data_IF_284881256595
#
_entry.id   IF_284881256595
#
_cell.length_a   1.000
_cell.length_b   1.000
_cell.length_c   1.000
_cell.angle_alpha   90.00
_cell.angle_beta   90.00
_cell.angle_gamma   90.00
#
_symmetry.space_group_name_H-M   'P 1'
#
loop_
_entity.id
_entity.type
_entity.pdbx_description
1 polymer ?
#
# COMPACT_ATOMS: atom_id res chain seq x y z
N UNK A 1 44.88 14.11 -71.55
CA UNK A 1 45.23 14.60 -70.42
C UNK A 1 43.80 14.41 -69.13
N UNK A 2 44.29 13.22 -68.54
CA UNK A 2 42.89 12.37 -67.74
C UNK A 2 43.20 13.12 -66.38
N UNK A 3 42.05 13.48 -66.03
CA UNK A 3 41.74 14.16 -64.59
C UNK A 3 40.95 12.83 -63.89
N UNK A 4 41.34 11.56 -63.43
CA UNK A 4 40.69 10.88 -62.38
C UNK A 4 41.65 11.23 -61.25
N UNK A 5 41.73 12.20 -60.32
CA UNK A 5 42.16 12.03 -59.12
C UNK A 5 41.49 11.15 -57.71
N UNK A 6 42.05 10.23 -57.93
CA UNK A 6 42.07 8.34 -57.56
C UNK A 6 42.01 9.19 -56.54
N UNK A 7 40.25 9.04 -55.41
CA UNK A 7 40.10 8.88 -54.10
C UNK A 7 40.83 7.80 -53.45
N UNK A 8 41.74 8.13 -52.01
CA UNK A 8 42.18 7.59 -51.33
C UNK A 8 41.58 7.10 -50.12
N UNK A 9 41.23 5.93 -49.71
CA UNK A 9 40.38 6.16 -48.45
C UNK A 9 41.90 6.11 -47.36
N UNK A 10 41.25 6.29 -45.95
CA UNK A 10 42.61 6.06 -45.05
C UNK A 10 42.04 6.11 -43.93
N UNK A 11 41.92 4.80 -43.58
CA UNK A 11 41.55 4.02 -41.87
C UNK A 11 42.77 4.59 -40.68
N UNK A 12 42.03 5.09 -39.91
CA UNK A 12 43.52 5.27 -38.96
C UNK A 12 42.59 5.05 -37.49
N UNK A 13 43.00 3.52 -36.96
CA UNK A 13 42.68 3.24 -35.80
C UNK A 13 43.39 3.46 -34.74
N UNK A 14 42.44 4.21 -33.28
CA UNK A 14 43.00 4.55 -32.61
C UNK A 14 42.63 3.62 -31.42
N UNK A 15 43.73 3.12 -30.60
CA UNK A 15 43.51 2.61 -29.34
C UNK A 15 43.70 3.57 -27.98
N UNK A 16 42.52 3.82 -26.97
CA UNK A 16 42.93 3.97 -25.94
C UNK A 16 42.86 2.95 -24.58
N UNK A 17 43.08 1.88 -24.61
CA UNK A 17 43.71 1.13 -23.81
C UNK A 17 44.45 1.52 -22.87
N UNK A 18 45.97 1.63 -23.22
CA UNK A 18 46.92 2.43 -22.51
C UNK A 18 47.01 3.40 -21.67
N UNK A 19 45.80 4.50 -22.32
CA UNK A 19 45.63 5.62 -21.39
C UNK A 19 45.30 5.37 -19.96
N UNK A 20 44.38 4.46 -19.65
CA UNK A 20 43.92 3.86 -18.65
C UNK A 20 44.09 2.50 -17.97
N UNK A 21 45.33 2.01 -17.47
CA UNK A 21 45.95 0.81 -17.22
C UNK A 21 45.68 0.46 -16.27
N UNK A 22 44.39 0.71 -15.82
CA UNK A 22 43.00 0.26 -14.34
C UNK A 22 42.37 0.25 -14.49
N UNK A 23 41.39 -0.84 -14.13
CA UNK A 23 39.72 -1.45 -14.26
C UNK A 23 39.60 -0.89 -12.85
N UNK A 24 38.44 -0.27 -13.07
CA UNK A 24 37.69 0.64 -12.18
C UNK A 24 37.08 -0.49 -11.48
N UNK A 25 37.00 -0.14 -9.99
CA UNK A 25 36.16 -0.65 -8.75
C UNK A 25 35.00 -0.65 -8.75
N UNK A 26 34.07 -1.47 -8.62
CA UNK A 26 32.58 -0.92 -8.17
C UNK A 26 32.30 -2.25 -7.08
N UNK A 27 31.36 -1.77 -5.71
CA UNK A 27 31.52 -2.27 -4.81
C UNK A 27 29.95 -2.14 -3.81
N UNK A 28 28.84 -2.33 -4.13
CA UNK A 28 27.42 -1.96 -3.78
C UNK A 28 27.13 -1.88 -2.21
N UNK A 29 27.80 -2.57 -1.39
CA UNK A 29 27.77 -2.82 0.10
C UNK A 29 28.63 -1.81 0.86
N UNK A 30 29.94 -1.02 0.11
CA UNK A 30 30.71 0.15 0.55
C UNK A 30 30.21 1.69 -0.03
N UNK A 31 29.70 2.62 0.58
CA UNK A 31 29.73 3.60 0.40
C UNK A 31 30.59 4.18 -0.16
N UNK A 32 31.80 4.24 0.37
CA UNK A 32 33.34 4.86 -0.42
C UNK A 32 33.72 4.63 -1.24
N UNK A 33 32.98 4.07 -2.34
CA UNK A 33 33.46 3.35 -3.54
C UNK A 33 34.45 4.04 -3.92
N UNK A 34 35.60 4.10 -4.47
CA UNK A 34 36.65 4.94 -4.65
C UNK A 34 36.67 5.46 -6.04
N UNK A 35 35.56 5.00 -7.04
CA UNK A 35 35.61 5.18 -8.70
C UNK A 35 34.15 5.60 -8.81
N UNK A 36 33.63 5.60 -8.09
CA UNK A 36 32.04 5.26 -8.41
C UNK A 36 31.03 6.30 -7.63
N UNK A 37 30.61 7.67 -7.59
CA UNK A 37 29.17 8.15 -7.16
C UNK A 37 28.14 7.76 -7.66
N UNK A 38 26.99 8.10 -6.59
CA UNK A 38 26.00 7.85 -7.06
C UNK A 38 25.35 9.53 -7.44
N UNK A 39 24.57 9.01 -8.87
CA UNK A 39 24.42 10.41 -9.05
C UNK A 39 22.93 10.10 -9.31
N UNK A 40 21.91 11.06 -8.94
CA UNK A 40 20.67 11.43 -9.60
C UNK A 40 20.55 12.20 -10.55
N UNK A 41 19.26 11.98 -11.96
CA UNK A 41 18.81 12.82 -12.97
C UNK A 41 17.95 14.00 -12.31
N UNK A 42 18.58 14.99 -12.20
CA UNK A 42 17.88 16.02 -11.88
C UNK A 42 17.18 17.15 -13.57
N UNK A 43 16.13 17.36 -13.41
CA UNK A 43 15.82 18.30 -14.32
C UNK A 43 15.99 19.55 -14.44
N UNK A 44 16.28 20.77 -15.14
CA UNK A 44 16.42 21.70 -15.11
C UNK A 44 15.89 23.04 -14.27
N UNK A 45 14.22 22.02 -14.15
CA UNK A 45 13.37 22.76 -13.37
C UNK A 45 14.02 22.24 -11.18
N UNK A 46 14.92 22.14 -10.83
CA UNK A 46 15.42 21.45 -9.70
C UNK A 46 14.27 20.56 -8.86
N UNK A 47 14.59 19.26 -9.28
CA UNK A 47 14.03 18.47 -9.02
C UNK A 47 14.28 16.95 -9.24
N UNK A 48 14.41 16.17 -8.14
CA UNK A 48 14.74 14.79 -7.87
C UNK A 48 13.79 13.80 -8.96
N UNK A 49 12.42 13.76 -9.35
CA UNK A 49 11.48 13.37 -9.98
C UNK A 49 11.61 13.50 -11.26
N UNK A 50 11.83 12.54 -12.02
CA UNK A 50 11.38 12.22 -13.64
C UNK A 50 10.45 11.27 -13.85
N UNK A 51 9.96 11.93 -14.88
CA UNK A 51 8.75 10.61 -14.94
C UNK A 51 8.34 10.08 -14.01
N UNK A 52 7.81 11.06 -12.91
CA UNK A 52 6.91 10.37 -11.89
C UNK A 52 7.97 9.44 -10.87
N UNK A 53 8.96 9.66 -10.92
CA UNK A 53 9.67 8.65 -10.56
C UNK A 53 11.48 9.23 -9.75
N UNK A 54 11.61 8.77 -8.28
CA UNK A 54 13.10 9.28 -8.21
C UNK A 54 13.84 8.01 -8.71
N UNK A 55 15.21 8.12 -9.21
CA UNK A 55 16.04 6.93 -9.32
C UNK A 55 17.20 7.33 -9.35
N UNK A 56 18.48 6.51 -8.81
CA UNK A 56 19.72 6.75 -8.76
C UNK A 56 20.69 5.52 -9.85
N UNK A 57 21.44 6.23 -10.39
CA UNK A 57 22.34 5.40 -10.99
C UNK A 57 23.92 6.05 -10.49
N UNK A 58 24.80 5.09 -10.82
CA UNK A 58 26.32 4.91 -10.60
C UNK A 58 27.04 5.31 -11.46
N UNK A 59 27.93 6.56 -11.48
CA UNK A 59 28.21 7.21 -12.39
C UNK A 59 30.03 7.58 -11.80
N UNK A 60 30.82 7.05 -12.78
CA UNK A 60 31.95 7.10 -12.47
C UNK A 60 32.21 8.71 -11.97
N UNK A 61 33.41 8.76 -10.90
CA UNK A 61 33.61 10.28 -10.32
C UNK A 61 34.64 10.66 -11.53
N UNK A 62 34.97 12.20 -11.40
CA UNK A 62 35.51 12.94 -12.00
C UNK A 62 37.33 13.15 -11.94
N UNK A 63 37.54 12.40 -10.84
CA UNK A 63 39.06 12.39 -10.61
C UNK A 63 39.58 10.70 -10.40
N UNK A 64 38.54 9.48 -11.02
CA UNK A 64 38.99 8.73 -10.90
C UNK A 64 39.03 8.49 -12.60
N UNK A 65 40.39 8.25 -12.78
CA UNK A 65 41.57 7.49 -14.38
C UNK A 65 41.44 5.78 -13.93
N UNK A 66 40.19 5.35 -14.36
CA UNK A 66 40.32 3.88 -14.80
C UNK A 66 39.43 4.07 -16.11
N UNK A 67 39.20 2.26 -16.69
CA UNK A 67 38.05 2.17 -17.03
C UNK A 67 36.66 0.98 -16.83
N UNK A 68 35.73 0.76 -17.63
CA UNK A 68 35.28 0.05 -16.89
C UNK A 68 35.05 -1.22 -17.67
N UNK A 69 35.59 -1.23 -18.84
CA UNK A 69 35.13 -2.85 -19.05
C UNK A 69 34.14 -3.21 -18.94
N UNK A 70 34.14 -4.72 -18.45
CA UNK A 70 33.15 -5.69 -19.01
C UNK A 70 32.40 -6.09 -16.92
N UNK A 71 32.77 -4.56 -16.15
CA UNK A 71 32.21 -4.70 -15.55
C UNK A 71 30.59 -4.72 -15.27
N UNK A 72 30.06 -5.72 -14.57
CA UNK A 72 28.33 -5.72 -14.17
C UNK A 72 27.94 -4.36 -13.16
N UNK A 73 27.74 -3.43 -13.73
CA UNK A 73 27.44 -2.09 -12.86
C UNK A 73 25.60 -2.67 -12.74
N UNK A 74 24.93 -2.63 -11.81
CA UNK A 74 23.78 -2.43 -11.09
C UNK A 74 22.68 -1.70 -12.22
N UNK A 75 21.46 -2.38 -13.02
CA UNK A 75 20.57 -1.27 -12.97
C UNK A 75 19.83 -0.37 -12.22
N UNK A 76 20.20 0.71 -13.15
CA UNK A 76 19.13 2.14 -11.66
C UNK A 76 18.17 1.81 -10.86
N UNK A 77 18.14 1.57 -10.04
CA UNK A 77 17.37 1.56 -8.55
C UNK A 77 16.27 2.96 -8.82
N UNK A 78 14.75 2.66 -9.30
CA UNK A 78 14.42 3.39 -8.47
C UNK A 78 13.47 3.45 -7.41
N UNK A 79 14.23 4.57 -6.61
CA UNK A 79 13.94 4.52 -4.80
C UNK A 79 12.40 4.12 -4.86
N UNK A 80 11.63 5.40 -5.43
CA UNK A 80 10.47 5.70 -5.01
C UNK A 80 9.85 6.54 -6.20
N UNK A 81 8.38 6.06 -6.07
CA UNK A 81 7.40 7.05 -6.91
C UNK A 81 7.60 8.46 -6.37
N UNK A 82 7.55 9.68 -7.17
CA UNK A 82 6.94 10.47 -6.85
C UNK A 82 4.53 11.49 -6.62
N UNK A 83 4.69 12.04 -6.35
CA UNK A 83 3.33 12.84 -6.50
C UNK A 83 3.09 13.22 -8.23
N UNK A 84 2.24 12.89 -8.37
CA UNK A 84 2.31 13.40 -10.01
C UNK A 84 1.31 15.40 -9.86
N UNK A 85 2.07 15.80 -10.75
CA UNK A 85 2.49 17.35 -11.14
C UNK A 85 1.64 17.46 -12.54
N UNK A 86 1.62 18.75 -13.06
CA UNK A 86 0.69 18.38 -14.53
C UNK A 86 1.45 18.27 -15.65
N UNK A 87 3.26 18.43 -15.27
CA UNK A 87 4.42 17.60 -16.30
C UNK A 87 4.25 16.21 -16.37
N UNK A 88 3.57 15.18 -15.58
CA UNK A 88 3.49 14.17 -15.72
C UNK A 88 1.58 13.34 -16.57
N UNK A 89 1.53 14.69 -17.21
CA UNK A 89 0.32 14.39 -18.49
C UNK A 89 0.71 15.01 -19.53
N UNK A 90 0.51 14.48 -20.52
CA UNK A 90 0.63 14.66 -22.08
C UNK A 90 -1.16 14.92 -22.54
N UNK A 91 -1.38 15.97 -23.92
CA UNK A 91 -2.73 16.19 -24.53
C UNK A 91 -3.27 14.66 -25.09
N UNK A 92 -4.34 14.48 -24.42
CA UNK A 92 -5.42 13.10 -24.81
C UNK A 92 -5.35 13.65 -26.04
N UNK A 93 -5.67 12.12 -26.95
CA UNK A 93 -6.09 11.83 -28.39
C UNK A 93 -6.95 13.37 -28.58
N UNK A 94 -6.56 14.04 -29.92
CA UNK A 94 -7.56 14.81 -30.44
C UNK A 94 -7.60 16.23 -29.63
N UNK A 95 -6.44 16.14 -28.47
CA UNK A 95 -6.55 17.47 -28.07
C UNK A 95 -5.06 18.28 -27.86
N UNK A 96 -4.87 19.91 -28.12
CA UNK A 96 -3.79 20.22 -28.41
C UNK A 96 -3.44 21.10 -27.05
N UNK A 97 -2.35 22.41 -26.74
CA UNK A 97 -2.21 23.05 -25.95
C UNK A 97 -2.80 24.05 -26.36
N UNK A 98 -3.38 25.24 -25.80
CA UNK A 98 -3.45 26.26 -26.11
C UNK A 98 -2.44 27.26 -25.88
N UNK A 99 -2.94 28.78 -25.46
CA UNK A 99 -1.64 30.13 -25.25
C UNK A 99 -1.57 29.69 -23.86
N UNK A 100 -2.81 29.12 -22.83
CA UNK A 100 -2.74 29.09 -21.26
C UNK A 100 -1.55 27.67 -21.07
N UNK A 101 -1.43 26.81 -21.78
CA UNK A 101 -0.60 25.68 -21.85
C UNK A 101 -1.83 24.52 -21.60
N UNK A 102 -3.24 24.75 -21.79
CA UNK A 102 -4.16 23.93 -21.46
C UNK A 102 -4.53 22.65 -22.34
N UNK A 103 -4.77 21.72 -22.17
CA UNK A 103 -5.10 20.48 -23.18
C UNK A 103 -6.34 21.02 -23.74
N UNK A 104 -7.01 21.34 -24.80
CA UNK A 104 -8.17 21.76 -25.22
C UNK A 104 -8.37 20.71 -26.61
N UNK A 105 -9.86 20.50 -27.23
CA UNK A 105 -10.31 19.95 -28.05
C UNK A 105 -10.22 20.71 -29.83
N UNK A 106 -9.43 19.91 -30.20
CA UNK A 106 -9.34 20.30 -31.95
C UNK A 106 -10.63 20.63 -32.11
N UNK A 107 -10.80 21.85 -32.66
CA UNK A 107 -11.92 22.33 -33.32
C UNK A 107 -12.56 21.19 -34.79
N UNK A 108 -13.21 20.68 -34.69
CA UNK A 108 -14.00 19.50 -35.12
C UNK A 108 -13.53 18.89 -34.98
N UNK A 109 -13.02 18.44 -34.34
CA UNK A 109 -12.78 17.12 -34.20
C UNK A 109 -13.30 16.42 -32.69
N UNK A 110 -13.33 14.97 -32.99
CA UNK A 110 -14.54 14.47 -31.70
C UNK A 110 -13.34 13.64 -30.41
N UNK A 111 -13.63 13.73 -29.35
CA UNK A 111 -12.78 13.41 -28.46
C UNK A 111 -13.17 11.43 -28.22
N UNK A 112 -11.99 10.98 -27.48
CA UNK A 112 -12.38 10.04 -27.09
C UNK A 112 -13.01 9.34 -26.30
N UNK A 113 -14.29 8.30 -26.36
CA UNK A 113 -15.31 7.92 -25.60
C UNK A 113 -14.79 7.81 -24.17
N UNK A 114 -15.38 8.12 -22.81
CA UNK A 114 -14.69 7.43 -21.68
C UNK A 114 -15.35 5.81 -21.46
N UNK A 115 -14.12 4.88 -21.05
CA UNK A 115 -14.84 3.25 -21.19
C UNK A 115 -14.98 3.01 -19.58
N UNK A 116 -15.62 2.44 -19.24
CA UNK A 116 -15.60 2.23 -17.81
C UNK A 116 -14.64 0.43 -17.34
N UNK A 117 -13.74 1.53 -16.88
CA UNK A 117 -12.40 0.98 -16.34
C UNK A 117 -12.80 0.82 -14.76
N UNK A 118 -13.16 -0.04 -14.21
CA UNK A 118 -13.01 0.12 -12.31
C UNK A 118 -11.69 -0.44 -11.85
N UNK A 119 -11.35 0.78 -10.93
CA UNK A 119 -10.44 0.58 -10.42
C UNK A 119 -10.86 -0.62 -8.96
N UNK A 120 -9.92 -0.90 -7.97
CA UNK A 120 -9.88 -1.78 -7.06
C UNK A 120 -10.93 -0.98 -6.06
N UNK A 121 -11.40 0.04 -6.11
CA UNK A 121 -12.57 0.82 -5.17
C UNK A 121 -13.53 0.96 -6.00
N UNK A 122 -13.54 0.29 -7.17
CA UNK A 122 -15.29 -0.11 -7.65
C UNK A 122 -15.57 1.44 -8.48
N UNK A 123 -14.62 2.32 -7.87
CA UNK A 123 -15.15 3.46 -9.20
C UNK A 123 -14.21 3.88 -10.61
N UNK A 124 -14.52 4.42 -11.10
CA UNK A 124 -14.15 4.90 -12.56
C UNK A 124 -14.26 6.11 -12.96
N UNK A 125 -13.26 6.69 -13.96
CA UNK A 125 -13.04 8.03 -13.85
C UNK A 125 -13.53 8.43 -15.55
N UNK A 126 -14.00 9.63 -15.52
CA UNK A 126 -14.30 10.00 -17.14
C UNK A 126 -12.82 10.74 -17.67
N UNK A 127 -12.82 10.38 -19.02
CA UNK A 127 -11.39 10.84 -19.54
C UNK A 127 -11.46 12.19 -19.43
N UNK A 128 -10.36 12.86 -19.44
CA UNK A 128 -10.43 14.73 -19.55
C UNK A 128 -9.42 14.45 -21.05
N UNK A 129 -9.33 16.00 -21.60
CA UNK A 129 -8.22 16.00 -22.08
C UNK A 129 -6.82 15.85 -22.10
N UNK A 130 -6.22 15.19 -20.78
CA UNK A 130 -5.02 15.10 -20.69
C UNK A 130 -5.05 13.20 -20.53
N UNK A 131 -3.83 12.70 -20.70
CA UNK A 131 -3.56 11.35 -20.42
C UNK A 131 -2.31 11.52 -19.53
N UNK A 132 -2.08 10.70 -18.84
CA UNK A 132 -0.71 10.60 -17.75
C UNK A 132 0.29 10.07 -18.95
N UNK A 133 1.49 10.34 -18.91
CA UNK A 133 2.72 9.90 -20.23
C UNK A 133 2.82 8.25 -19.59
N UNK A 134 2.97 7.45 -20.50
CA UNK A 134 3.05 6.11 -20.67
C UNK A 134 4.36 5.43 -19.76
N UNK A 135 5.32 6.27 -19.22
CA UNK A 135 6.47 6.16 -18.66
C UNK A 135 6.43 6.67 -17.51
N UNK A 136 5.61 7.48 -16.99
CA UNK A 136 5.73 8.08 -15.95
C UNK A 136 4.90 7.28 -15.03
N UNK A 137 5.33 7.32 -13.70
CA UNK A 137 5.39 6.19 -12.61
C UNK A 137 4.88 7.02 -11.30
N UNK A 138 4.49 8.11 -11.63
CA UNK A 138 3.41 9.18 -10.29
C UNK A 138 2.44 8.19 -9.95
N UNK A 139 2.46 8.41 -8.95
CA UNK A 139 1.12 8.05 -7.90
C UNK A 139 0.37 9.19 -7.01
N UNK A 140 -0.71 9.43 -7.18
CA UNK A 140 -1.53 10.64 -6.05
C UNK A 140 -1.19 11.91 -6.77
N UNK A 141 -1.37 13.24 -5.94
CA UNK A 141 -1.16 14.38 -6.29
C UNK A 141 -2.08 14.88 -7.41
N UNK A 142 -1.82 15.79 -8.22
CA UNK A 142 -2.52 15.92 -8.94
C UNK A 142 -3.27 15.10 -10.53
N UNK A 143 -4.42 14.91 -10.44
CA UNK A 143 -4.75 14.00 -11.07
C UNK A 143 -5.58 14.69 -12.53
N UNK A 144 -5.12 15.26 -13.42
CA UNK A 144 -5.13 15.89 -14.41
C UNK A 144 -6.22 14.31 -15.90
N UNK A 145 -5.55 13.22 -15.86
CA UNK A 145 -6.56 12.71 -16.52
C UNK A 145 -7.71 12.07 -15.97
N UNK A 146 -7.74 12.23 -14.36
CA UNK A 146 -9.12 11.98 -14.09
C UNK A 146 -10.53 13.09 -14.09
N UNK A 147 -11.25 12.50 -14.84
CA UNK A 147 -12.39 13.48 -14.88
C UNK A 147 -13.67 13.63 -13.72
N UNK A 148 -14.90 12.99 -13.98
CA UNK A 148 -15.57 13.17 -13.02
C UNK A 148 -15.81 11.58 -12.88
N UNK A 149 -16.00 11.08 -11.35
CA UNK A 149 -16.05 9.68 -10.67
C UNK A 149 -17.41 9.40 -10.75
N UNK A 150 -17.60 8.03 -10.93
CA UNK A 150 -18.30 7.74 -11.18
C UNK A 150 -18.46 5.70 -10.41
N UNK A 151 -19.28 5.67 -10.04
CA UNK A 151 -19.56 3.87 -9.15
C UNK A 151 -19.27 3.00 -10.63
N UNK A 152 -18.93 1.94 -10.58
CA UNK A 152 -19.20 1.03 -11.22
C UNK A 152 -20.27 0.06 -11.42
N UNK A 153 -20.93 -0.40 -12.35
CA UNK A 153 -21.88 -1.09 -12.77
C UNK A 153 -21.65 -2.39 -11.76
N UNK A 154 -22.92 -2.39 -10.73
CA UNK A 154 -23.38 -3.22 -9.92
C UNK A 154 -22.29 -3.03 -8.38
N UNK A 155 -22.19 -2.07 -8.45
CA UNK A 155 -21.57 -1.83 -6.98
C UNK A 155 -22.54 -1.74 -6.21
N UNK A 156 -23.75 -0.86 -6.38
CA UNK A 156 -25.19 -1.17 -5.62
C UNK A 156 -25.52 -2.46 -5.18
N UNK A 157 -25.68 -3.59 -6.20
CA UNK A 157 -25.59 -4.57 -6.20
C UNK A 157 -25.20 -5.49 -4.75
N UNK A 158 -23.52 -5.50 -5.45
CA UNK A 158 -22.89 -5.77 -4.19
C UNK A 158 -22.91 -5.44 -2.66
N UNK A 159 -23.03 -4.13 -2.57
CA UNK A 159 -23.00 -3.20 -1.07
C UNK A 159 -24.48 -4.44 -0.35
N UNK A 160 -25.30 -4.06 -0.99
CA UNK A 160 -26.88 -4.59 -1.19
C UNK A 160 -26.89 -5.64 -0.84
N UNK A 161 -26.46 -6.56 -1.34
CA UNK A 161 -26.36 -8.08 -1.20
C UNK A 161 -25.76 -8.52 0.30
N UNK A 162 -24.38 -7.96 1.09
CA UNK A 162 -23.85 -8.38 1.82
C UNK A 162 -24.09 -7.42 2.94
N UNK A 163 -25.10 -6.34 3.17
CA UNK A 163 -26.21 -5.24 3.84
C UNK A 163 -26.86 -6.48 4.07
N UNK A 164 -28.13 -7.00 3.48
CA UNK A 164 -28.88 -7.82 3.36
C UNK A 164 -28.52 -8.86 3.74
N UNK A 165 -27.45 -9.97 3.52
CA UNK A 165 -27.24 -10.99 4.27
C UNK A 165 -26.57 -10.82 5.48
N UNK A 166 -25.91 -9.81 6.10
CA UNK A 166 -26.05 -9.90 6.94
C UNK A 166 -26.89 -9.12 8.17
N UNK A 167 -27.71 -8.78 7.92
CA UNK A 167 -29.18 -8.36 8.52
C UNK A 167 -29.85 -9.49 8.37
N UNK A 168 -30.01 -10.54 7.74
CA UNK A 168 -31.02 -11.38 7.41
C UNK A 168 -29.96 -12.49 9.05
N UNK A 169 -28.65 -12.80 9.31
CA UNK A 169 -28.09 -13.70 9.95
C UNK A 169 -28.44 -12.86 11.25
N UNK A 170 -28.35 -11.30 11.21
CA UNK A 170 -28.15 -11.02 12.55
C UNK A 170 -30.06 -11.62 13.16
N UNK A 171 -30.85 -11.61 12.24
CA UNK A 171 -32.47 -12.02 12.50
C UNK A 171 -32.37 -13.30 12.90
N UNK A 172 -31.78 -13.82 12.15
CA UNK A 172 -31.58 -15.77 12.76
C UNK A 172 -31.18 -15.81 13.61
N UNK A 173 -29.75 -15.20 14.16
CA UNK A 173 -28.99 -15.15 15.35
C UNK A 173 -30.20 -14.89 16.92
N UNK A 174 -31.13 -13.38 16.78
CA UNK A 174 -31.42 -13.03 17.66
C UNK A 174 -32.90 -14.07 17.60
N UNK A 175 -33.49 -14.28 16.82
CA UNK A 175 -34.32 -15.39 16.95
C UNK A 175 -33.93 -16.74 17.55
N UNK A 176 -32.89 -17.52 17.47
CA UNK A 176 -32.29 -18.65 17.75
C UNK A 176 -32.05 -18.16 19.31
N UNK A 177 -31.27 -17.10 19.56
CA UNK A 177 -31.19 -16.58 20.73
C UNK A 177 -32.29 -16.50 21.35
N UNK A 178 -33.34 -15.79 21.27
CA UNK A 178 -34.83 -15.41 21.82
C UNK A 178 -35.48 -16.90 22.47
N UNK A 179 -35.74 -17.65 21.07
CA UNK A 179 -36.40 -19.14 21.58
C UNK A 179 -35.38 -19.58 22.36
N UNK A 180 -33.89 -19.93 22.16
CA UNK A 180 -32.84 -20.92 23.97
C UNK A 180 -33.46 -19.73 25.04
N UNK A 181 -33.67 -18.65 24.61
CA UNK A 181 -33.93 -17.86 26.40
C UNK A 181 -35.13 -18.19 26.80
N UNK A 182 -36.33 -18.13 25.77
CA UNK A 182 -37.78 -18.65 25.99
C UNK A 182 -37.40 -20.00 26.31
N UNK A 183 -36.51 -20.85 25.85
CA UNK A 183 -36.64 -22.40 26.32
C UNK A 183 -36.05 -22.42 27.71
N UNK A 184 -35.47 -22.07 27.76
CA UNK A 184 -34.09 -22.24 29.11
C UNK A 184 -35.48 -21.25 30.41
N UNK A 185 -36.38 -19.83 30.35
CA UNK A 185 -36.82 -19.65 31.45
C UNK A 185 -37.92 -20.57 31.40
N UNK A 186 -38.87 -21.12 30.61
CA UNK A 186 -39.68 -22.21 30.77
C UNK A 186 -38.87 -23.28 31.58
N UNK A 187 -37.83 -23.81 31.33
CA UNK A 187 -37.09 -24.92 31.69
C UNK A 187 -36.77 -25.05 33.31
N UNK A 188 -36.18 -23.77 33.50
CA UNK A 188 -35.88 -22.57 34.63
C UNK A 188 -36.69 -23.03 35.55
N UNK A 189 -37.92 -23.37 35.63
CA UNK A 189 -39.34 -23.18 36.41
C UNK A 189 -39.88 -24.52 36.78
N UNK A 190 -39.08 -25.15 36.06
CA UNK A 190 -39.37 -27.28 36.66
C UNK A 190 -38.41 -27.20 38.12
N UNK A 191 -38.64 -27.04 39.24
CA UNK A 191 -37.80 -27.59 40.59
C UNK A 191 -37.34 -28.97 40.20
N UNK A 192 -36.28 -29.04 41.05
CA UNK A 192 -35.87 -30.56 40.71
C UNK A 192 -36.96 -31.75 41.59
N UNK A 193 -37.06 -32.31 40.76
CA UNK A 193 -37.46 -33.51 41.09
C UNK A 193 -36.88 -34.25 42.53
N UNK A 194 -37.53 -34.29 43.77
CA UNK A 194 -37.25 -35.16 44.94
C UNK A 194 -37.38 -36.35 44.36
N UNK A 195 -36.76 -37.32 43.96
CA UNK A 195 -37.60 -38.84 44.07
C UNK A 195 -36.50 -39.37 45.68
N UNK A 196 -38.11 -40.16 46.66
CA UNK A 196 -37.83 -40.63 47.60
C UNK A 196 -36.74 -41.85 47.51
N UNK A 197 -35.87 -41.60 48.76
CA UNK A 197 -35.36 -42.49 48.98
C UNK A 197 -36.15 -44.22 49.13
N UNK A 198 -36.02 -45.03 48.12
CA UNK A 198 -36.29 -46.37 48.54
C UNK A 198 -35.55 -47.16 47.42
N UNK A 199 -34.76 -48.33 47.87
CA UNK A 199 -33.82 -49.11 47.69
C UNK A 199 -33.98 -49.73 46.23
N UNK A 200 -32.45 -49.98 45.64
CA UNK A 200 -32.48 -50.77 44.13
C UNK A 200 -32.27 -50.42 42.98
N UNK A 201 -30.90 -49.76 42.74
CA UNK A 201 -30.19 -48.78 41.18
C UNK A 201 -30.12 -50.04 40.63
N UNK A 202 -30.77 -50.28 39.01
CA UNK A 202 -30.18 -51.02 38.27
C UNK A 202 -29.42 -49.60 37.27
N UNK A 203 -27.99 -50.30 36.92
CA UNK A 203 -27.04 -49.44 36.33
C UNK A 203 -27.46 -49.31 35.47
N UNK A 204 -27.95 -48.17 34.62
CA UNK A 204 -27.89 -47.55 33.42
C UNK A 204 -27.00 -46.89 33.09
N UNK A 205 -26.10 -47.10 32.34
CA UNK A 205 -24.90 -46.72 31.66
C UNK A 205 -25.33 -45.28 30.63
N UNK A 206 -24.44 -43.92 31.40
CA UNK A 206 -24.30 -43.18 30.72
C UNK A 206 -24.35 -43.28 29.33
N UNK A 207 -25.21 -42.33 28.55
CA UNK A 207 -25.23 -42.07 26.97
C UNK A 207 -23.75 -41.04 26.51
N UNK A 208 -22.67 -41.85 25.92
CA UNK A 208 -21.34 -41.31 25.33
C UNK A 208 -21.47 -40.72 24.24
N UNK A 209 -22.25 -39.64 24.64
CA UNK A 209 -22.51 -38.55 23.34
C UNK A 209 -21.75 -37.53 23.47
N UNK A 210 -20.71 -36.95 23.79
CA UNK A 210 -19.58 -36.05 24.11
C UNK A 210 -18.05 -35.94 24.08
N UNK A 211 -17.91 -37.48 23.63
CA UNK A 211 -16.94 -37.84 23.39
C UNK A 211 -16.04 -37.84 22.18
N UNK A 212 -16.95 -37.13 21.08
CA UNK A 212 -16.75 -36.20 19.55
C UNK A 212 -16.19 -35.42 19.50
N UNK A 213 -15.95 -34.57 20.73
CA UNK A 213 -15.14 -33.08 20.00
C UNK A 213 -13.48 -33.52 20.04
N UNK A 214 -13.31 -33.59 19.05
CA UNK A 214 -12.03 -34.02 18.71
C UNK A 214 -11.18 -33.04 19.71
N UNK A 215 -10.48 -33.95 20.22
CA UNK A 215 -8.88 -32.77 21.09
C UNK A 215 -8.25 -31.71 20.54
N UNK A 216 -8.68 -31.65 18.88
CA UNK A 216 -8.09 -30.69 18.33
C UNK A 216 -9.10 -29.46 18.78
N UNK A 217 -9.89 -29.64 18.65
CA UNK A 217 -10.90 -27.84 18.90
C UNK A 217 -10.40 -27.61 20.33
N UNK A 218 -10.16 -28.49 21.18
CA UNK A 218 -10.25 -28.39 23.11
C UNK A 218 -8.65 -27.44 23.01
N UNK A 219 -7.39 -28.01 22.11
CA UNK A 219 -6.30 -27.80 22.29
C UNK A 219 -6.55 -26.10 21.40
N UNK A 220 -7.11 -25.91 20.19
CA UNK A 220 -7.24 -24.80 19.83
C UNK A 220 -8.03 -23.30 20.94
N UNK A 221 -9.04 -24.03 21.30
CA UNK A 221 -9.67 -22.94 22.01
C UNK A 221 -8.67 -22.47 23.04
N UNK A 222 -7.73 -23.45 23.93
CA UNK A 222 -7.35 -23.13 25.13
C UNK A 222 -5.69 -22.43 24.52
N UNK A 223 -5.07 -22.56 23.46
CA UNK A 223 -4.25 -21.05 22.45
C UNK A 223 -4.66 -20.29 22.16
N UNK A 224 -6.09 -20.17 21.72
CA UNK A 224 -5.83 -19.22 21.49
C UNK A 224 -6.31 -18.09 22.86
N UNK A 225 -7.28 -18.41 24.03
CA UNK A 225 -6.96 -17.73 25.16
C UNK A 225 -5.92 -17.98 25.72
N UNK A 226 -5.04 -18.19 25.82
CA UNK A 226 -3.72 -17.95 25.87
C UNK A 226 -2.55 -17.01 25.33
N UNK A 227 -2.85 -16.92 23.81
CA UNK A 227 -2.82 -16.21 23.14
C UNK A 227 -3.09 -14.40 23.55
N UNK A 228 -4.49 -14.96 23.81
CA UNK A 228 -5.09 -13.74 23.87
C UNK A 228 -4.51 -12.86 25.59
N UNK A 229 -4.17 -13.49 26.56
CA UNK A 229 -3.74 -13.34 27.73
C UNK A 229 -2.42 -12.80 27.55
N UNK A 230 -1.81 -13.11 26.64
CA UNK A 230 -0.08 -12.98 26.22
C UNK A 230 -0.33 -11.21 25.53
N UNK A 231 -1.32 -11.20 24.88
CA UNK A 231 -1.34 -9.51 24.23
C UNK A 231 -1.05 -8.29 25.01
N UNK A 232 -0.33 -8.30 25.73
CA UNK A 232 -0.23 -6.32 26.18
C UNK A 232 -0.82 -5.65 25.59
N UNK A 233 -2.15 -5.08 25.68
CA UNK A 233 -2.62 -4.17 25.26
C UNK A 233 -1.99 -3.05 26.20
N UNK A 234 -1.12 -1.84 25.95
CA UNK A 234 -1.16 -0.86 26.64
C UNK A 234 -2.44 0.16 27.31
N UNK A 235 -2.70 -0.06 28.53
CA UNK A 235 -3.66 0.97 28.87
C UNK A 235 -3.63 2.49 28.50
N UNK A 236 -3.82 3.11 28.04
CA UNK A 236 -4.12 4.46 28.12
C UNK A 236 -3.92 5.57 29.61
N UNK A 237 -3.40 5.59 30.02
CA UNK A 237 -3.62 6.25 31.27
C UNK A 237 -4.24 7.20 31.31
N UNK A 238 -5.20 6.96 32.33
CA UNK A 238 -6.49 8.65 32.41
C UNK A 238 -5.55 8.54 34.11
N UNK A 239 -5.41 9.90 33.63
CA UNK A 239 -4.72 11.47 35.25
C UNK A 239 -5.85 11.48 35.94
N UNK A 240 -5.86 10.48 36.98
CA UNK A 240 -7.44 11.00 37.80
C UNK A 240 -7.20 11.85 38.82
N UNK A 241 -7.42 13.12 38.59
CA UNK A 241 -7.71 14.29 39.14
C UNK A 241 -8.30 13.63 40.90
N UNK A 242 -7.31 13.54 41.40
CA UNK A 242 -7.86 13.62 42.82
C UNK A 242 -7.70 15.01 43.46
N UNK A 243 -8.76 15.83 43.98
CA UNK A 243 -8.60 16.98 44.77
C UNK A 243 -8.68 16.45 46.36
N UNK A 244 -7.82 16.58 47.11
CA UNK A 244 -7.65 16.48 48.32
C UNK A 244 -7.28 18.00 49.12
N UNK A 245 -8.11 18.50 49.61
CA UNK A 245 -8.52 19.66 50.60
C UNK A 245 -7.52 19.55 52.18
N UNK A 246 -6.72 20.47 52.39
CA UNK A 246 -5.60 19.94 53.71
C UNK A 246 -4.79 21.07 53.92
N UNK A 247 -5.52 21.82 54.43
CA UNK A 247 -4.70 23.21 54.99
C UNK A 247 -3.66 23.25 55.48
N UNK A 248 -2.20 23.66 54.93
CA UNK A 248 -1.39 24.86 55.89
C UNK A 248 -0.46 26.08 55.35
N UNK A 249 -0.89 26.94 55.86
CA UNK A 249 0.03 28.63 55.77
C UNK A 249 1.69 28.76 55.82
N UNK A 250 2.08 29.41 54.79
CA UNK A 250 3.81 29.70 54.73
C UNK A 250 4.09 30.80 53.43
N UNK A 251 3.64 32.15 54.09
CA UNK A 251 4.48 33.15 53.51
C UNK A 251 6.31 32.78 53.45
N UNK A 252 6.66 32.95 52.05
CA UNK A 252 7.52 34.13 51.79
C UNK A 252 7.89 34.12 50.62
N UNK A 253 8.27 35.66 50.31
CA UNK A 253 8.65 36.05 48.46
C UNK A 253 10.10 35.39 48.46
N UNK A 254 9.97 34.95 47.11
CA UNK A 254 11.61 36.26 46.52
C UNK A 254 11.70 36.26 44.97
N UNK A 255 11.80 37.44 44.50
CA UNK A 255 12.07 37.54 43.26
C UNK A 255 13.60 37.40 43.00
N UNK A 256 14.33 36.88 42.23
CA UNK A 256 15.08 37.66 41.33
C UNK A 256 15.20 36.37 39.90
#
# INVERSE_FOLDING_TARGET
MDWHSEQKDVVIYLNFAELTGKQCRFNASDRSQRDFEVWDPSTELGGKCLLGAKASHYRLKRDSHCYIGDLALPSPDVQSACKCTEADFECEYNHVRDSDGDCVLIPGAVPLLSKEVCTKDDVWYERTGYRQIAKSMCTGGTRLDQGASHYCRGHWLRVHTTLLWSIGVAILLAIMGGAFWYYRRRNSRKGPIHLPDGDEAPDVGRPSMLSSLSSSLVASFQRASNYIQSVSIPRPGFLSRRGNQGVSLGEDSSSL
#
